data_IF_966226859359
#
_entry.id   IF_966226859359
#
_cell.length_a   1.000
_cell.length_b   1.000
_cell.length_c   1.000
_cell.angle_alpha   90.00
_cell.angle_beta   90.00
_cell.angle_gamma   90.00
#
_symmetry.space_group_name_H-M   'P 1'
#
loop_
_entity.id
_entity.type
_entity.pdbx_description
1 polymer ?
#
# COMPACT_ATOMS: atom_id res chain seq x y z
N UNK A 1 15.90 -6.36 87.04
CA UNK A 1 15.29 -5.30 87.19
C UNK A 1 15.83 -4.30 85.96
N UNK A 2 14.62 -3.91 85.53
CA UNK A 2 13.39 -3.98 85.09
C UNK A 2 12.59 -2.34 83.83
N UNK A 3 11.91 -2.91 82.87
CA UNK A 3 10.95 -2.27 81.65
C UNK A 3 11.41 -0.77 81.89
N UNK A 4 11.36 0.29 80.52
CA UNK A 4 10.35 -0.01 79.81
C UNK A 4 10.51 0.35 78.43
N UNK A 5 9.65 0.31 77.51
CA UNK A 5 8.29 -0.04 76.74
C UNK A 5 7.95 1.66 75.94
N UNK A 6 8.29 1.51 74.72
CA UNK A 6 7.45 2.93 73.48
C UNK A 6 6.98 2.21 72.36
N UNK A 7 6.43 2.48 71.45
CA UNK A 7 5.66 1.90 70.41
C UNK A 7 5.67 3.04 68.89
N UNK A 8 5.78 2.29 67.96
CA UNK A 8 5.21 3.63 66.65
C UNK A 8 6.07 2.67 65.42
N UNK A 9 4.91 2.07 64.65
CA UNK A 9 3.93 1.66 63.71
C UNK A 9 4.32 2.92 62.81
N UNK A 10 3.52 2.80 61.45
CA UNK A 10 3.48 2.92 59.99
C UNK A 10 4.62 3.39 59.03
N UNK A 11 4.85 2.53 57.99
CA UNK A 11 3.81 2.48 56.67
C UNK A 11 4.15 1.29 56.05
N UNK A 12 3.70 0.75 54.87
CA UNK A 12 3.77 0.48 53.59
C UNK A 12 3.81 1.46 52.05
N UNK A 13 4.05 1.04 51.28
CA UNK A 13 3.70 1.73 49.74
C UNK A 13 5.11 0.78 49.00
N UNK A 14 3.95 0.31 47.76
CA UNK A 14 4.36 -0.86 46.81
C UNK A 14 3.78 0.04 45.57
N UNK A 15 4.59 0.36 44.64
CA UNK A 15 4.37 1.59 43.73
C UNK A 15 4.06 0.46 42.41
N UNK A 16 3.16 0.55 42.16
CA UNK A 16 2.88 -0.53 40.64
C UNK A 16 2.49 0.33 39.53
N UNK A 17 4.00 0.26 38.91
CA UNK A 17 4.18 1.25 37.73
C UNK A 17 3.16 0.95 36.49
N UNK A 18 1.59 1.55 36.35
CA UNK A 18 0.96 1.22 35.21
C UNK A 18 1.60 2.00 33.84
N UNK A 19 2.30 1.12 33.24
CA UNK A 19 3.00 1.93 31.28
C UNK A 19 1.23 1.37 30.52
N UNK A 20 0.86 2.72 30.73
CA UNK A 20 -0.49 2.76 29.64
C UNK A 20 0.45 2.90 28.35
N UNK A 21 0.83 1.90 27.73
CA UNK A 21 1.12 1.39 26.12
C UNK A 21 -0.29 2.34 24.72
N UNK A 22 0.16 3.14 24.52
CA UNK A 22 -1.16 4.01 23.77
C UNK A 22 -1.13 2.85 22.51
N UNK A 23 -2.32 2.58 22.08
CA UNK A 23 -2.52 1.11 21.25
C UNK A 23 -3.11 2.26 19.93
N UNK A 24 -2.27 2.61 19.46
CA UNK A 24 -2.81 3.67 17.95
C UNK A 24 -3.80 2.11 17.61
N UNK A 25 -4.90 3.09 17.02
CA UNK A 25 -6.23 2.02 16.31
C UNK A 25 -5.25 1.75 15.33
N UNK A 26 -5.12 0.58 14.47
CA UNK A 26 -4.90 0.83 13.08
C UNK A 26 -5.89 0.68 12.55
N UNK A 27 -5.90 1.79 11.28
CA UNK A 27 -7.36 2.25 10.50
C UNK A 27 -6.93 0.85 9.58
N UNK A 28 -7.92 0.17 9.62
CA UNK A 28 -8.71 -0.79 8.77
C UNK A 28 -8.21 -0.92 7.26
N UNK A 29 -7.47 -1.56 6.54
CA UNK A 29 -6.97 -1.41 5.10
C UNK A 29 -8.32 -1.50 4.30
N UNK A 30 -8.62 -0.52 3.32
CA UNK A 30 -9.38 -0.04 1.96
C UNK A 30 -8.77 -1.02 1.18
N UNK A 31 -9.68 -1.87 0.81
CA UNK A 31 -9.97 -2.74 -0.44
C UNK A 31 -10.61 -1.92 -1.68
N UNK A 32 -9.54 -2.31 -2.68
CA UNK A 32 -10.41 -1.59 -4.23
C UNK A 32 -10.20 -2.57 -4.75
N UNK A 33 -11.22 -2.77 -6.04
CA UNK A 33 -11.56 -3.65 -7.06
C UNK A 33 -10.86 -2.91 -8.51
N UNK A 34 -9.87 -3.04 -9.49
CA UNK A 34 -8.76 -2.38 -10.61
C UNK A 34 -8.88 -3.40 -11.66
N UNK A 35 -9.03 -2.66 -12.48
CA UNK A 35 -8.53 -3.07 -14.09
C UNK A 35 -7.90 -2.48 -14.58
N UNK A 36 -6.91 -2.65 -15.50
CA UNK A 36 -6.17 -2.32 -16.65
C UNK A 36 -6.70 -2.75 -17.94
N UNK A 37 -6.74 -1.97 -19.01
CA UNK A 37 -6.97 -2.32 -20.27
C UNK A 37 -6.45 -1.73 -21.39
N UNK A 38 -5.40 -2.54 -22.47
CA UNK A 38 -4.81 -1.46 -23.76
C UNK A 38 -5.02 -2.33 -24.81
N UNK A 39 -6.11 -2.06 -25.59
CA UNK A 39 -6.71 -3.16 -26.60
C UNK A 39 -5.51 -3.15 -27.41
N UNK A 40 -5.02 -2.20 -28.25
CA UNK A 40 -3.69 -1.96 -29.57
C UNK A 40 -2.79 -3.09 -29.02
N UNK A 41 -2.30 -3.28 -27.63
CA UNK A 41 -1.30 -3.94 -27.12
C UNK A 41 -1.79 -5.38 -26.44
N UNK A 42 -3.25 -5.64 -27.09
CA UNK A 42 -3.67 -6.44 -26.33
C UNK A 42 -3.48 -7.43 -24.87
N UNK A 43 -3.51 -6.31 -24.16
CA UNK A 43 -2.99 -6.17 -22.39
C UNK A 43 -4.50 -5.94 -21.67
N UNK A 44 -4.88 -6.93 -21.03
CA UNK A 44 -5.82 -7.21 -19.56
C UNK A 44 -5.19 -7.37 -18.39
N UNK A 45 -5.71 -7.12 -17.12
CA UNK A 45 -5.26 -7.26 -15.78
C UNK A 45 -6.31 -6.82 -15.12
N UNK A 46 -6.46 -7.19 -14.20
CA UNK A 46 -7.02 -6.76 -12.74
C UNK A 46 -6.99 -7.53 -11.96
N UNK A 47 -7.77 -7.39 -10.83
CA UNK A 47 -7.82 -8.17 -9.00
C UNK A 47 -7.91 -6.87 -8.13
N UNK A 48 -7.27 -7.03 -6.89
CA UNK A 48 -7.70 -6.24 -6.15
C UNK A 48 -6.51 -5.56 -4.96
N UNK A 49 -6.54 -4.24 -4.99
CA UNK A 49 -5.62 -3.43 -4.31
C UNK A 49 -5.78 -3.51 -2.68
N UNK A 50 -4.90 -3.66 -1.44
CA UNK A 50 -5.28 -3.11 0.00
C UNK A 50 -4.60 -1.81 0.07
N UNK A 51 -5.12 -0.98 0.31
CA UNK A 51 -4.52 0.36 0.06
C UNK A 51 -4.39 0.78 2.10
N UNK A 52 -3.65 1.49 2.49
CA UNK A 52 -3.84 2.29 3.79
C UNK A 52 -4.32 4.24 3.51
N UNK A 53 -5.68 4.49 3.92
CA UNK A 53 -6.29 5.89 3.67
C UNK A 53 -4.93 6.80 4.28
N UNK A 54 -4.00 7.37 3.50
CA UNK A 54 -3.16 8.92 3.89
C UNK A 54 -4.64 10.14 3.84
N UNK A 55 -4.05 11.08 4.11
CA UNK A 55 -4.36 12.51 4.28
C UNK A 55 -4.42 13.05 2.48
N UNK A 56 -5.54 13.38 2.46
CA UNK A 56 -5.97 14.28 1.21
C UNK A 56 -6.67 13.38 0.17
N UNK A 57 -6.89 12.33 0.30
CA UNK A 57 -7.55 11.65 -0.03
C UNK A 57 -6.37 10.66 -1.17
N UNK A 58 -5.37 10.57 -1.02
CA UNK A 58 -4.22 9.64 -1.18
C UNK A 58 -4.34 8.26 -0.63
N UNK A 59 -4.11 7.00 -1.14
CA UNK A 59 -4.29 5.70 -0.98
C UNK A 59 -2.86 4.89 -1.40
N UNK A 60 -1.92 4.50 0.16
CA UNK A 60 -0.88 4.27 -0.26
C UNK A 60 -1.11 2.62 -0.26
N UNK A 61 -0.62 1.79 -1.33
CA UNK A 61 -0.93 0.34 -1.53
C UNK A 61 -0.34 -0.16 -0.72
N UNK A 62 -0.50 -1.36 -0.15
CA UNK A 62 0.32 -2.47 0.41
C UNK A 62 0.50 -3.97 -0.06
N UNK A 63 -0.98 -4.05 -0.55
CA UNK A 63 -0.40 -5.29 -1.36
C UNK A 63 -1.71 -5.23 -2.53
N UNK A 64 -1.57 -6.20 -3.66
CA UNK A 64 -1.88 -6.31 -4.95
C UNK A 64 -2.01 -8.01 -5.04
N UNK A 65 -3.39 -8.27 -5.28
CA UNK A 65 -3.92 -9.71 -6.15
C UNK A 65 -4.51 -9.40 -7.28
N UNK A 66 -4.44 -10.29 -8.62
CA UNK A 66 -5.14 -10.39 -9.56
C UNK A 66 -4.18 -11.23 -10.53
N UNK A 67 -4.41 -10.61 -11.92
CA UNK A 67 -3.81 -10.93 -13.15
C UNK A 67 -2.88 -10.46 -13.86
N UNK A 68 -2.11 -10.53 -15.15
CA UNK A 68 -1.84 -9.82 -15.81
C UNK A 68 -1.63 -10.67 -17.49
N UNK A 69 -2.52 -10.24 -18.52
CA UNK A 69 -2.74 -11.44 -19.47
C UNK A 69 -2.86 -13.20 -18.94
N UNK A 70 -3.48 -12.96 -18.00
CA UNK A 70 -3.96 -14.72 -17.51
C UNK A 70 -2.77 -15.24 -16.74
N UNK A 71 -1.88 -14.29 -16.22
CA UNK A 71 -0.47 -15.28 -15.66
C UNK A 71 -0.56 -14.02 -14.88
N UNK A 72 -0.64 -15.20 -13.08
CA UNK A 72 -0.71 -14.59 -11.88
C UNK A 72 0.24 -13.17 -11.54
N UNK A 73 -0.15 -11.92 -11.03
CA UNK A 73 0.25 -11.03 -9.84
C UNK A 73 1.25 -11.65 -9.00
N UNK A 74 2.59 -11.92 -8.57
CA UNK A 74 3.12 -12.40 -7.16
C UNK A 74 3.21 -11.35 -6.61
N UNK A 75 3.23 -10.39 -5.99
CA UNK A 75 3.22 -9.54 -5.48
C UNK A 75 3.76 -7.80 -6.07
N UNK A 76 3.82 -6.52 -4.75
CA UNK A 76 3.42 -5.72 -4.75
C UNK A 76 5.32 -5.60 -4.88
N UNK A 77 5.80 -4.94 -5.76
CA UNK A 77 6.97 -4.13 -6.08
C UNK A 77 7.53 -2.95 -4.64
N UNK A 78 8.13 -3.29 -4.48
CA UNK A 78 8.95 -1.99 -3.31
C UNK A 78 9.19 -0.61 -4.19
N UNK A 79 8.63 0.56 -2.99
CA UNK A 79 8.35 1.75 -3.73
C UNK A 79 10.01 1.97 -4.75
N UNK A 80 10.18 3.16 -5.69
CA UNK A 80 11.69 3.06 -6.36
C UNK A 80 12.22 1.88 -6.68
N UNK A 81 11.64 0.88 -7.05
CA UNK A 81 12.38 -0.61 -7.48
C UNK A 81 11.51 -0.67 -8.92
N UNK A 82 10.88 0.05 -9.53
CA UNK A 82 9.80 -0.42 -10.83
C UNK A 82 10.34 1.01 -11.69
N UNK A 83 10.03 0.95 -12.85
CA UNK A 83 10.61 0.47 -13.71
C UNK A 83 11.91 1.13 -14.34
N UNK A 84 11.95 1.53 -15.37
CA UNK A 84 13.40 2.29 -15.93
C UNK A 84 13.86 3.23 -14.97
N UNK A 85 15.36 2.88 -14.83
CA UNK A 85 15.79 3.35 -13.93
C UNK A 85 16.16 5.31 -14.07
N UNK A 86 15.45 5.51 -12.03
CA UNK A 86 16.27 4.94 -11.14
C UNK A 86 14.81 4.33 -10.34
N UNK A 87 13.61 3.70 -11.19
CA UNK A 87 12.60 2.86 -10.50
C UNK A 87 12.07 4.48 -10.18
N UNK A 88 10.60 4.80 -10.25
CA UNK A 88 10.39 5.72 -10.05
C UNK A 88 8.52 5.34 -9.12
N UNK A 89 8.35 4.36 -8.98
CA UNK A 89 7.11 3.20 -8.32
C UNK A 89 6.79 4.57 -7.22
N UNK A 90 5.46 5.08 -6.50
CA UNK A 90 5.42 5.11 -5.21
C UNK A 90 4.04 4.21 -4.77
N UNK A 91 3.29 3.74 -5.56
CA UNK A 91 2.58 2.67 -5.38
C UNK A 91 1.32 3.31 -4.60
N UNK A 92 0.96 4.81 -5.23
CA UNK A 92 0.14 5.66 -4.46
C UNK A 92 -1.24 5.68 -5.26
N UNK A 93 -2.68 5.51 -4.99
CA UNK A 93 -3.65 5.60 -5.29
C UNK A 93 -4.22 6.61 -4.88
N UNK A 94 -5.26 7.51 -6.23
CA UNK A 94 -5.96 8.64 -5.68
C UNK A 94 -7.44 8.21 -5.76
N UNK A 95 -7.82 8.66 -4.55
CA UNK A 95 -9.62 8.77 -4.77
C UNK A 95 -10.02 9.73 -6.10
N UNK A 96 -9.91 10.23 -6.49
CA UNK A 96 -10.52 11.10 -7.72
C UNK A 96 -9.63 10.62 -8.96
N UNK A 97 -10.11 11.08 -10.65
CA UNK A 97 -9.21 11.19 -11.33
C UNK A 97 -7.93 12.02 -12.00
N UNK A 98 -6.73 11.60 -12.23
CA UNK A 98 -6.18 9.90 -12.79
C UNK A 98 -5.90 9.89 -11.29
N UNK A 99 -6.54 8.02 -11.23
CA UNK A 99 -6.53 6.52 -10.47
C UNK A 99 -4.32 7.31 -9.86
N UNK A 100 -3.86 7.22 -10.65
CA UNK A 100 -2.10 6.75 -10.72
C UNK A 100 -1.59 8.40 -11.02
N UNK A 101 -0.29 8.49 -10.71
CA UNK A 101 0.15 9.67 -11.46
C UNK A 101 1.45 9.02 -12.06
N UNK A 102 2.29 9.90 -12.11
CA UNK A 102 3.78 9.58 -12.82
C UNK A 102 4.57 8.67 -12.35
N UNK A 103 4.31 8.37 -11.27
CA UNK A 103 5.21 7.56 -10.34
C UNK A 103 4.60 5.77 -10.55
N UNK A 104 3.23 5.90 -10.89
CA UNK A 104 2.49 4.89 -10.44
C UNK A 104 2.73 3.58 -9.51
N UNK A 105 2.11 2.07 -9.70
CA UNK A 105 1.69 1.06 -8.90
C UNK A 105 2.56 0.31 -9.92
N UNK A 106 3.86 -0.26 -9.79
CA UNK A 106 4.62 -1.10 -9.97
C UNK A 106 4.67 -2.83 -8.99
N UNK A 107 4.56 -4.10 -9.83
CA UNK A 107 3.93 -5.14 -9.56
C UNK A 107 5.05 -6.15 -10.16
N UNK A 108 5.03 -7.82 -9.52
CA UNK A 108 5.60 -8.79 -10.13
C UNK A 108 4.76 -9.47 -10.75
N UNK A 109 4.85 -10.29 -11.71
CA UNK A 109 4.19 -11.05 -12.46
C UNK A 109 4.76 -12.47 -12.38
N UNK A 110 3.93 -13.50 -12.54
CA UNK A 110 4.54 -15.00 -12.55
C UNK A 110 5.44 -15.44 -13.94
N UNK A 111 6.46 -15.95 -14.45
CA UNK A 111 7.19 -15.61 -15.41
C UNK A 111 8.79 -14.91 -15.37
N UNK A 112 8.00 -13.53 -14.10
CA UNK A 112 9.60 -12.61 -13.93
C UNK A 112 9.39 -11.35 -14.34
N UNK A 113 8.18 -11.11 -15.21
CA UNK A 113 8.21 -9.39 -15.50
C UNK A 113 7.75 -8.72 -14.52
N UNK A 114 8.16 -7.55 -14.62
CA UNK A 114 7.82 -6.10 -13.27
C UNK A 114 7.21 -5.23 -14.06
N UNK A 115 6.24 -5.08 -13.92
CA UNK A 115 5.42 -4.29 -14.52
C UNK A 115 5.02 -2.77 -13.67
N UNK A 116 5.23 -1.87 -14.48
CA UNK A 116 4.82 -0.67 -13.41
C UNK A 116 3.68 0.53 -14.73
N UNK A 117 1.85 0.33 -13.73
CA UNK A 117 1.35 1.03 -14.46
C UNK A 117 1.00 2.44 -13.52
N UNK A 118 0.87 3.17 -14.66
CA UNK A 118 1.18 4.77 -14.72
C UNK A 118 0.13 5.59 -15.33
N UNK A 119 0.04 7.06 -15.21
CA UNK A 119 -0.40 7.88 -15.76
C UNK A 119 0.58 9.27 -16.30
N UNK A 120 0.72 9.05 -17.12
CA UNK A 120 1.44 10.88 -17.74
C UNK A 120 1.05 11.11 -19.20
N UNK A 121 1.53 12.47 -19.77
CA UNK A 121 0.80 13.28 -20.44
C UNK A 121 -0.62 13.05 -20.93
N UNK A 122 -1.42 12.88 -19.81
CA UNK A 122 -3.17 12.67 -20.40
C UNK A 122 -3.73 12.02 -20.34
N UNK A 123 -2.67 10.35 -20.46
CA UNK A 123 -2.97 8.58 -20.78
C UNK A 123 -2.55 8.08 -19.71
N UNK A 124 -3.01 7.04 -19.46
CA UNK A 124 -2.83 5.72 -19.18
C UNK A 124 -1.68 5.02 -19.05
N UNK A 125 -0.61 4.36 -18.91
CA UNK A 125 0.15 3.69 -19.45
C UNK A 125 1.01 2.99 -19.01
N UNK A 126 1.54 1.84 -19.32
CA UNK A 126 2.41 0.46 -18.83
C UNK A 126 3.80 0.93 -19.16
N UNK A 127 5.03 0.15 -18.28
CA UNK A 127 6.01 0.06 -18.22
C UNK A 127 6.32 -1.43 -18.08
N UNK A 128 6.89 -2.72 -18.88
CA UNK A 128 7.88 -3.62 -18.47
C UNK A 128 8.76 -3.43 -18.12
N UNK A 129 9.31 -3.78 -17.25
CA UNK A 129 11.02 -3.62 -16.85
C UNK A 129 11.68 -3.63 -17.98
N UNK A 130 12.55 -2.54 -18.56
CA UNK A 130 13.76 -1.95 -19.71
C UNK A 130 12.94 -2.89 -20.87
N UNK A 131 11.51 -2.68 -21.03
CA UNK A 131 11.38 -1.84 -22.10
C UNK A 131 10.81 -0.67 -22.16
N UNK A 132 10.00 -0.20 -23.31
CA UNK A 132 9.43 0.95 -23.67
C UNK A 132 8.22 1.23 -22.75
N UNK A 133 7.79 2.78 -22.22
CA UNK A 133 6.61 3.33 -21.42
C UNK A 133 5.40 2.62 -23.05
N UNK A 134 3.88 2.03 -22.66
CA UNK A 134 3.13 1.84 -23.95
C UNK A 134 2.24 2.82 -23.54
N UNK A 135 1.89 3.68 -23.90
CA UNK A 135 0.78 4.57 -23.75
C UNK A 135 -0.54 3.82 -24.20
N UNK A 136 -2.11 4.51 -24.13
CA UNK A 136 -3.44 4.00 -25.01
C UNK A 136 -4.35 3.09 -23.81
N UNK A 137 -3.69 3.01 -22.86
CA UNK A 137 -4.45 2.24 -21.76
C UNK A 137 -5.87 2.72 -21.11
N UNK A 138 -6.26 2.19 -20.27
CA UNK A 138 -7.11 2.77 -19.49
C UNK A 138 -7.24 1.86 -18.09
N UNK A 139 -6.80 3.18 -16.86
CA UNK A 139 -6.86 2.30 -15.53
C UNK A 139 -8.22 2.72 -14.95
N UNK A 140 -9.48 1.70 -14.24
CA UNK A 140 -9.90 2.07 -13.15
C UNK A 140 -9.74 1.82 -11.83
N UNK A 141 -10.35 2.07 -10.82
CA UNK A 141 -10.23 1.32 -9.56
C UNK A 141 -11.59 2.22 -8.67
N UNK A 142 -12.15 0.98 -7.93
CA UNK A 142 -13.04 1.62 -7.39
C UNK A 142 -12.80 0.67 -5.68
N UNK A 143 -13.42 1.81 -4.53
CA UNK A 143 -13.19 0.93 -3.63
C UNK A 143 -14.81 -0.16 -3.61
N UNK A 144 -14.35 -1.07 -2.77
CA UNK A 144 -14.99 -2.21 -2.30
C UNK A 144 -16.32 -1.77 -0.99
N UNK A 145 -17.14 -1.80 -1.24
CA UNK A 145 -18.45 -1.90 -0.57
C UNK A 145 -18.98 -0.31 0.03
N UNK A 146 -18.31 0.87 -1.35
CA UNK A 146 -19.42 2.09 -0.70
C UNK A 146 -19.63 2.42 -2.59
#
# INVERSE_FOLDING_TARGET
MARTRGPGLIAASALALCAAAALTPAKADVEWTWNYVNVDANITASGTLATKDEAGGAYQIIAIKGDWNGAPINGLEPVKSCCSPPGWNDNLLRAGAPKLDKAGLAFSVSGGARINLFFKDGHYAYEIERGPEVFGGAFTAGQVGR
#
